data_IF_677486196012
#
_entry.id   IF_677486196012
#
_cell.length_a   1.000
_cell.length_b   1.000
_cell.length_c   1.000
_cell.angle_alpha   90.00
_cell.angle_beta   90.00
_cell.angle_gamma   90.00
#
_symmetry.space_group_name_H-M   'P 1'
#
loop_
_entity.id
_entity.type
_entity.pdbx_description
1 polymer ?
#
# COMPACT_ATOMS: atom_id res chain seq x y z
N UNK A 1 -33.12 -15.21 3.45
CA UNK A 1 -33.13 -13.55 4.24
C UNK A 1 -32.04 -13.49 2.53
N UNK A 2 -32.01 -12.82 2.67
CA UNK A 2 -30.74 -12.03 1.81
C UNK A 2 -29.38 -12.14 2.29
N UNK A 3 -28.65 -12.66 1.73
CA UNK A 3 -26.73 -12.15 2.27
C UNK A 3 -26.48 -11.31 2.36
N UNK A 4 -26.90 -10.23 2.76
CA UNK A 4 -26.34 -8.52 3.10
C UNK A 4 -25.47 -8.52 3.96
N UNK A 5 -25.13 -9.60 4.73
CA UNK A 5 -24.37 -8.93 6.10
C UNK A 5 -23.12 -10.02 6.20
N UNK A 6 -22.61 -10.42 4.69
CA UNK A 6 -21.21 -10.96 4.50
C UNK A 6 -20.57 -9.97 4.16
N UNK A 7 -19.91 -9.80 5.61
CA UNK A 7 -18.85 -8.97 6.56
C UNK A 7 -17.71 -9.33 5.64
N UNK A 8 -17.44 -10.76 5.76
CA UNK A 8 -15.99 -11.20 4.71
C UNK A 8 -15.93 -10.89 3.40
N UNK A 9 -16.99 -10.30 2.63
CA UNK A 9 -16.93 -9.94 1.42
C UNK A 9 -16.56 -8.19 1.25
N UNK A 10 -16.85 -7.41 2.20
CA UNK A 10 -16.76 -6.55 2.35
C UNK A 10 -15.58 -5.84 2.48
N UNK A 11 -15.30 -4.79 1.13
CA UNK A 11 -13.87 -4.11 1.54
C UNK A 11 -13.63 -3.24 2.36
N UNK A 12 -12.69 -3.57 3.58
CA UNK A 12 -12.36 -3.21 4.68
C UNK A 12 -11.31 -1.94 3.94
N UNK A 13 -11.39 -0.59 4.35
CA UNK A 13 -10.41 0.52 4.68
C UNK A 13 -10.22 1.23 5.92
N UNK A 14 -8.71 1.23 6.01
CA UNK A 14 -8.55 1.50 7.23
C UNK A 14 -7.34 2.93 6.80
N UNK A 15 -7.77 3.99 7.48
CA UNK A 15 -6.94 5.06 7.54
C UNK A 15 -6.29 5.14 8.62
N UNK A 16 -4.82 5.32 8.86
CA UNK A 16 -3.50 5.72 10.12
C UNK A 16 -3.22 6.75 9.27
N UNK A 17 -3.51 7.82 10.70
CA UNK A 17 -3.27 8.80 10.66
C UNK A 17 -2.24 9.20 11.61
N UNK A 18 -1.23 10.25 11.44
CA UNK A 18 -0.69 10.55 12.95
C UNK A 18 0.70 11.85 12.26
N UNK A 19 1.27 12.27 13.36
CA UNK A 19 2.45 13.41 12.99
C UNK A 19 3.54 12.75 12.64
N UNK A 20 4.87 12.68 12.09
CA UNK A 20 6.23 12.40 12.07
C UNK A 20 6.42 11.60 12.99
N UNK A 21 7.18 10.48 12.60
CA UNK A 21 7.87 9.30 13.83
C UNK A 21 6.53 8.81 14.70
N UNK A 22 5.59 8.54 14.17
CA UNK A 22 4.42 8.12 15.18
C UNK A 22 4.21 6.57 15.11
N UNK A 23 5.04 5.99 13.94
CA UNK A 23 5.11 4.43 13.73
C UNK A 23 4.67 3.62 12.79
N UNK A 24 3.62 4.75 11.58
CA UNK A 24 2.31 4.48 10.77
C UNK A 24 3.09 3.64 9.77
N UNK A 25 4.79 3.50 9.52
CA UNK A 25 4.89 2.68 8.59
C UNK A 25 5.47 1.27 8.82
N UNK A 26 5.58 1.46 10.71
CA UNK A 26 5.74 0.17 11.56
C UNK A 26 4.53 -0.57 11.59
N UNK A 27 3.25 0.03 11.41
CA UNK A 27 2.07 -1.10 11.30
C UNK A 27 1.78 -1.63 9.98
N UNK A 28 1.89 -0.96 8.68
CA UNK A 28 2.10 -1.84 7.77
C UNK A 28 3.34 -3.38 7.26
N UNK A 29 4.67 -3.09 8.39
CA UNK A 29 5.36 -4.01 8.58
C UNK A 29 4.79 -4.82 9.29
N UNK A 30 4.23 -4.29 10.54
CA UNK A 30 3.59 -5.12 11.45
C UNK A 30 2.36 -6.20 11.34
N UNK A 31 1.57 -5.53 10.23
CA UNK A 31 0.50 -6.67 9.39
C UNK A 31 1.16 -7.19 8.42
N UNK A 32 1.82 -7.04 7.98
CA UNK A 32 2.85 -8.23 7.11
C UNK A 32 3.85 -9.37 7.74
N UNK A 33 4.03 -8.95 9.06
CA UNK A 33 4.35 -9.86 10.04
C UNK A 33 3.03 -10.87 10.58
N UNK A 34 2.07 -10.14 10.91
CA UNK A 34 0.82 -10.87 11.10
C UNK A 34 0.30 -11.66 10.13
N UNK A 35 0.25 -11.22 8.62
CA UNK A 35 -0.09 -11.70 7.96
C UNK A 35 1.14 -13.17 7.37
N UNK A 36 2.37 -13.58 7.87
CA UNK A 36 2.63 -14.53 7.80
C UNK A 36 2.36 -15.42 8.75
N UNK A 37 2.12 -15.13 9.78
CA UNK A 37 1.39 -16.65 10.85
C UNK A 37 -0.01 -16.36 10.28
N UNK A 38 -1.09 -15.88 9.54
CA UNK A 38 -2.07 -16.02 9.34
C UNK A 38 -2.21 -16.55 7.99
N UNK A 39 -1.86 -16.15 7.35
CA UNK A 39 -1.38 -16.80 6.01
C UNK A 39 -2.27 -15.78 4.85
N UNK A 40 -1.37 -14.47 5.27
CA UNK A 40 -2.62 -13.60 4.11
C UNK A 40 -1.18 -12.48 3.51
N UNK A 41 -1.55 -12.36 2.07
CA UNK A 41 -0.59 -11.00 1.54
C UNK A 41 -0.70 -9.94 1.66
N UNK A 42 0.47 -9.34 1.76
CA UNK A 42 0.73 -8.15 1.80
C UNK A 42 1.14 -7.27 0.29
N UNK A 43 0.81 -6.08 -0.50
CA UNK A 43 1.16 -5.72 -1.33
C UNK A 43 1.27 -4.09 -0.98
N UNK A 44 2.76 -3.18 -0.58
CA UNK A 44 3.04 -1.95 -0.36
C UNK A 44 3.72 -1.30 -1.40
N UNK A 45 3.25 0.00 -1.59
CA UNK A 45 3.48 1.25 -2.34
C UNK A 45 3.78 2.02 -1.46
N UNK A 46 4.66 2.79 -1.50
CA UNK A 46 5.89 3.18 -0.94
C UNK A 46 6.56 4.65 -1.29
N UNK A 47 6.54 6.01 -0.98
CA UNK A 47 6.63 6.53 -1.59
C UNK A 47 8.26 7.38 -0.49
N UNK A 48 8.31 7.28 0.32
CA UNK A 48 9.54 8.31 1.01
C UNK A 48 10.52 6.71 1.64
N UNK A 49 10.28 5.10 1.44
CA UNK A 49 11.55 4.42 2.18
C UNK A 49 10.86 4.57 4.02
N UNK A 50 9.40 4.92 4.19
CA UNK A 50 9.27 4.49 5.86
C UNK A 50 9.32 3.01 6.01
N UNK A 51 8.60 2.39 5.08
CA UNK A 51 8.46 1.00 5.58
C UNK A 51 9.58 0.18 4.93
N UNK A 52 10.40 0.26 4.26
CA UNK A 52 11.68 -0.21 4.06
C UNK A 52 12.66 0.12 5.09
N UNK A 53 12.63 1.33 5.66
CA UNK A 53 13.10 1.34 7.10
C UNK A 53 12.76 1.22 8.31
N UNK A 54 11.23 0.69 8.56
CA UNK A 54 10.61 -0.12 9.35
C UNK A 54 11.64 -1.60 9.31
N UNK A 55 10.84 -2.39 8.07
CA UNK A 55 11.85 -3.55 7.42
C UNK A 55 12.96 -3.72 8.16
N UNK A 56 13.99 -2.95 7.98
CA UNK A 56 15.23 -2.71 8.29
C UNK A 56 15.59 -3.22 10.03
N UNK A 57 14.73 -2.41 10.90
CA UNK A 57 14.48 -2.10 12.17
C UNK A 57 13.81 -3.27 12.58
N UNK A 58 12.97 -3.50 12.31
CA UNK A 58 12.05 -5.06 12.71
C UNK A 58 12.22 -6.15 12.05
N UNK A 59 13.20 -6.28 10.89
CA UNK A 59 13.20 -7.69 9.98
C UNK A 59 14.77 -7.74 9.40
N UNK A 60 15.90 -6.95 9.78
CA UNK A 60 17.19 -6.87 9.87
C UNK A 60 17.71 -6.19 8.29
N UNK A 61 16.66 -6.65 6.67
CA UNK A 61 17.14 -6.13 6.07
C UNK A 61 16.23 -6.76 4.83
N UNK A 62 15.55 -8.28 5.27
CA UNK A 62 14.61 -8.73 4.49
C UNK A 62 13.32 -8.35 4.62
N UNK A 63 12.11 -8.14 3.33
CA UNK A 63 11.06 -8.56 3.79
C UNK A 63 10.30 -9.59 4.22
N UNK A 64 9.28 -9.57 5.10
CA UNK A 64 8.19 -10.67 5.34
C UNK A 64 8.24 -11.11 3.91
N UNK A 65 7.95 -12.89 3.65
CA UNK A 65 8.28 -13.40 2.35
C UNK A 65 7.04 -13.23 1.80
N UNK A 66 5.72 -12.75 2.65
CA UNK A 66 4.25 -12.58 2.50
C UNK A 66 4.10 -11.28 1.75
N UNK A 67 5.09 -10.07 1.62
CA UNK A 67 5.46 -9.41 1.85
C UNK A 67 6.03 -8.39 0.19
N UNK A 68 4.89 -7.83 -0.89
CA UNK A 68 5.90 -7.49 -1.78
C UNK A 68 5.67 -5.85 -1.73
N UNK A 69 6.94 -5.25 -1.53
CA UNK A 69 7.43 -4.11 -2.19
C UNK A 69 7.38 -2.99 -3.09
N UNK A 70 6.93 -1.84 -3.33
CA UNK A 70 7.26 -1.10 -4.33
C UNK A 70 7.50 0.20 -4.02
N UNK A 71 9.01 0.77 -4.43
CA UNK A 71 8.71 2.09 -4.36
C UNK A 71 8.49 2.92 -5.58
N UNK A 72 7.61 3.77 -5.43
CA UNK A 72 6.97 4.11 -6.25
C UNK A 72 7.38 5.77 -6.05
N UNK A 73 8.09 5.95 -7.27
CA UNK A 73 8.61 7.25 -7.44
C UNK A 73 8.33 8.56 -8.78
N UNK A 74 7.09 7.90 -9.49
CA UNK A 74 6.16 8.20 -10.72
C UNK A 74 4.71 7.72 -10.29
N UNK A 75 3.55 8.38 -11.11
CA UNK A 75 2.73 7.79 -11.10
C UNK A 75 2.58 6.71 -12.44
N UNK A 76 3.72 6.29 -12.96
CA UNK A 76 3.71 4.77 -13.68
C UNK A 76 3.79 3.80 -12.43
N UNK A 77 4.71 3.96 -11.63
CA UNK A 77 5.46 3.15 -10.46
C UNK A 77 3.83 2.50 -9.50
N UNK A 78 3.02 3.65 -9.35
CA UNK A 78 2.09 3.79 -8.69
C UNK A 78 0.87 2.68 -9.40
N UNK A 79 0.67 2.75 -10.43
CA UNK A 79 -0.10 1.88 -11.00
C UNK A 79 0.24 0.77 -11.50
N UNK A 80 1.47 0.64 -11.88
CA UNK A 80 2.34 -0.86 -11.76
C UNK A 80 2.23 -1.68 -10.30
N UNK A 81 2.17 -1.13 -9.16
CA UNK A 81 2.06 -1.84 -8.06
C UNK A 81 0.69 -1.91 -7.46
N UNK A 82 -0.47 -1.18 -8.41
CA UNK A 82 -1.66 -1.17 -8.03
C UNK A 82 -1.73 -2.27 -9.34
N UNK A 83 -1.30 -2.82 -10.45
CA UNK A 83 -2.40 -3.51 -11.21
C UNK A 83 -1.09 -4.66 -11.10
N UNK A 84 0.17 -5.03 -9.85
CA UNK A 84 0.58 -5.90 -9.30
C UNK A 84 -1.04 -6.48 -8.28
N UNK A 85 -0.95 -5.87 -7.49
CA UNK A 85 -1.46 -6.13 -6.37
C UNK A 85 -3.06 -6.62 -6.87
N UNK A 86 -4.10 -6.24 -8.20
CA UNK A 86 -4.98 -6.78 -8.11
C UNK A 86 -4.82 -7.84 -9.12
N UNK A 87 -3.61 -7.99 -9.90
CA UNK A 87 -3.05 -9.46 -10.15
C UNK A 87 -3.33 -10.82 -9.24
N UNK A 88 -2.75 -10.18 -7.73
CA UNK A 88 -1.92 -11.62 -6.97
C UNK A 88 -2.90 -11.09 -5.47
N UNK A 89 -3.64 -10.40 -5.25
CA UNK A 89 -4.15 -10.27 -3.85
C UNK A 89 -5.45 -10.72 -4.21
N UNK A 90 -6.32 -11.75 -3.39
CA UNK A 90 -7.25 -12.40 -3.07
C UNK A 90 -8.27 -11.68 -1.72
N UNK A 91 -9.35 -12.50 -1.38
CA UNK A 91 -10.16 -11.62 -0.55
C UNK A 91 -9.64 -11.97 1.11
N UNK A 92 -9.19 -11.32 1.65
CA UNK A 92 -8.26 -11.24 2.95
C UNK A 92 -7.00 -10.40 2.81
N UNK A 93 -6.55 -10.26 1.54
CA UNK A 93 -5.20 -9.82 1.48
C UNK A 93 -5.24 -8.13 1.63
N UNK A 94 -4.24 -7.71 1.60
CA UNK A 94 -4.25 -6.10 2.05
C UNK A 94 -3.13 -5.33 0.52
N UNK A 95 -3.55 -4.40 0.38
CA UNK A 95 -2.82 -3.00 -0.45
C UNK A 95 -2.59 -2.03 0.34
N UNK A 96 -1.88 -1.65 0.74
CA UNK A 96 -1.04 -0.80 1.25
C UNK A 96 -0.55 0.42 0.99
N UNK A 97 -0.68 1.86 1.38
CA UNK A 97 0.14 2.70 0.52
C UNK A 97 0.76 3.59 1.84
N UNK A 98 1.71 4.13 2.07
CA UNK A 98 2.67 4.65 2.21
C UNK A 98 2.50 6.11 2.29
N UNK A 99 2.78 7.00 2.85
CA UNK A 99 3.01 8.29 2.66
C UNK A 99 1.64 8.80 1.32
N UNK A 100 -0.02 8.75 1.74
CA UNK A 100 -0.62 8.73 1.02
C UNK A 100 -0.74 10.62 0.70
N UNK A 101 -0.48 11.28 1.21
CA UNK A 101 -0.44 12.77 0.70
C UNK A 101 0.82 12.98 -0.26
N UNK A 102 1.70 12.30 0.18
CA UNK A 102 3.09 12.49 -1.73
C UNK A 102 2.10 11.69 -2.69
N UNK A 103 1.35 10.46 -2.34
CA UNK A 103 0.72 9.82 -3.66
C UNK A 103 -0.59 10.97 -4.28
N UNK A 104 -1.01 11.65 -3.49
CA UNK A 104 -2.15 12.44 -4.09
C UNK A 104 -0.84 13.66 -4.87
N UNK A 105 -0.20 13.80 -4.42
CA UNK A 105 0.52 14.66 -5.09
C UNK A 105 0.90 14.35 -6.31
N UNK A 106 1.35 12.94 -6.67
CA UNK A 106 1.79 12.40 -7.89
C UNK A 106 0.61 12.24 -8.77
N UNK A 107 -0.87 11.84 -8.35
CA UNK A 107 -2.33 11.83 -8.77
C UNK A 107 -2.16 13.02 -9.81
N UNK A 108 -2.45 14.09 -8.43
CA UNK A 108 -2.66 15.74 -9.28
C UNK A 108 -1.50 16.03 -10.31
N UNK A 109 -0.62 15.76 -10.21
CA UNK A 109 0.69 16.17 -10.92
C UNK A 109 0.24 15.32 -12.67
N UNK A 110 0.09 14.32 -12.51
CA UNK A 110 -0.45 13.06 -13.69
C UNK A 110 -1.74 13.75 -14.33
N UNK A 111 -2.43 13.75 -13.59
CA UNK A 111 -3.67 14.58 -13.89
C UNK A 111 -3.31 16.27 -14.75
N UNK A 112 -2.81 16.95 -14.14
CA UNK A 112 -2.50 18.08 -14.83
C UNK A 112 -1.64 17.96 -15.95
N UNK A 113 -0.65 16.65 -16.29
CA UNK A 113 -0.02 16.68 -17.36
C UNK A 113 -0.87 16.37 -18.75
N UNK A 114 -2.23 15.19 -18.10
CA UNK A 114 -2.71 14.73 -18.85
C UNK A 114 -4.14 16.05 -19.35
N UNK A 115 -4.79 16.76 -18.76
CA UNK A 115 -5.47 17.76 -18.93
C UNK A 115 -4.64 18.54 -19.95
N UNK A 116 -3.22 19.24 -19.52
CA UNK A 116 -2.57 20.09 -20.77
C UNK A 116 -1.63 19.86 -22.05
N UNK A 117 -1.72 18.38 -22.01
CA UNK A 117 -1.03 17.33 -22.85
C UNK A 117 -2.33 17.51 -24.24
N UNK A 118 -3.77 17.20 -24.23
CA UNK A 118 -4.54 17.05 -24.98
C UNK A 118 -4.70 18.40 -25.03
N UNK A 119 -4.46 19.11 -24.43
CA UNK A 119 -4.76 20.94 -24.85
C UNK A 119 -3.72 21.63 -26.32
N UNK A 120 -2.64 21.27 -26.59
CA UNK A 120 -1.71 21.88 -27.30
C UNK A 120 -1.44 20.76 -28.19
#
# INVERSE_FOLDING_TARGET
>A
MPDDLNLALDREVILVGGGPSTGKSLSIVKLALTGLEEGFNVVVIDRDRGVAKAVKELCGRKAPDNMDYFIAKTWDDVTAGMDHAFANLEAGDWLCFDMLGALWDLAQDEFTRMVYKEGS
#
